data_IF_740257661551
#
_entry.id   IF_740257661551
#
_cell.length_a   1.000
_cell.length_b   1.000
_cell.length_c   1.000
_cell.angle_alpha   90.00
_cell.angle_beta   90.00
_cell.angle_gamma   90.00
#
_symmetry.space_group_name_H-M   'P 1'
#
loop_
_entity.id
_entity.type
_entity.pdbx_description
1 polymer ?
2 water ?
#
# COMPACT_ATOMS: atom_id res chain seq x y z
N UNK A 1 12.60 -30.45 -20.28
CA UNK A 1 13.19 -31.55 -19.54
C UNK A 1 12.44 -31.81 -18.24
N UNK A 2 13.15 -32.34 -17.24
CA UNK A 2 12.59 -32.62 -15.93
C UNK A 2 13.20 -31.73 -14.86
N UNK A 3 13.75 -30.58 -15.26
CA UNK A 3 14.40 -29.68 -14.33
C UNK A 3 13.53 -28.52 -13.87
N UNK A 4 12.41 -28.26 -14.54
CA UNK A 4 11.47 -27.26 -14.06
C UNK A 4 10.66 -27.83 -12.91
N UNK A 5 10.19 -26.95 -12.02
CA UNK A 5 9.46 -27.46 -10.86
C UNK A 5 8.28 -28.29 -11.33
N UNK A 6 7.94 -29.36 -10.64
CA UNK A 6 6.89 -30.26 -11.14
C UNK A 6 5.53 -29.63 -10.96
N UNK A 7 4.54 -30.28 -11.58
CA UNK A 7 3.22 -29.70 -11.73
C UNK A 7 2.60 -29.25 -10.40
N UNK A 8 2.74 -30.05 -9.33
CA UNK A 8 2.11 -29.66 -8.07
C UNK A 8 2.67 -28.34 -7.57
N UNK A 9 3.98 -28.15 -7.71
CA UNK A 9 4.61 -26.91 -7.28
C UNK A 9 4.30 -25.77 -8.23
N UNK A 10 4.35 -26.05 -9.53
CA UNK A 10 3.98 -25.06 -10.54
C UNK A 10 2.57 -24.57 -10.29
N UNK A 11 1.65 -25.49 -10.08
CA UNK A 11 0.25 -25.13 -9.89
C UNK A 11 0.05 -24.35 -8.59
N UNK A 12 0.78 -24.69 -7.54
CA UNK A 12 0.65 -23.90 -6.31
C UNK A 12 1.12 -22.47 -6.53
N UNK A 13 2.24 -22.31 -7.23
CA UNK A 13 2.73 -20.96 -7.50
C UNK A 13 1.80 -20.22 -8.45
N UNK A 14 1.22 -20.91 -9.43
CA UNK A 14 0.26 -20.26 -10.32
C UNK A 14 -0.95 -19.82 -9.52
N UNK A 15 -1.40 -20.65 -8.58
CA UNK A 15 -2.49 -20.23 -7.70
C UNK A 15 -2.10 -18.99 -6.93
N UNK A 16 -0.88 -18.95 -6.41
CA UNK A 16 -0.48 -17.78 -5.62
C UNK A 16 -0.45 -16.52 -6.47
N UNK A 17 0.00 -16.62 -7.71
CA UNK A 17 -0.01 -15.47 -8.61
C UNK A 17 -1.44 -15.05 -8.92
N UNK A 18 -2.32 -16.00 -9.22
CA UNK A 18 -3.74 -15.69 -9.42
C UNK A 18 -4.31 -14.97 -8.21
N UNK A 19 -4.00 -15.43 -7.01
CA UNK A 19 -4.52 -14.83 -5.79
C UNK A 19 -4.00 -13.40 -5.65
N UNK A 20 -2.69 -13.23 -5.83
CA UNK A 20 -2.08 -11.89 -5.76
C UNK A 20 -2.73 -10.95 -6.79
N UNK A 21 -3.01 -11.46 -8.00
CA UNK A 21 -3.63 -10.63 -9.01
C UNK A 21 -5.04 -10.19 -8.63
N UNK A 22 -5.71 -10.85 -7.68
CA UNK A 22 -7.01 -10.38 -7.23
C UNK A 22 -6.91 -9.27 -6.20
N UNK A 23 -5.73 -9.05 -5.65
CA UNK A 23 -5.53 -7.91 -4.78
C UNK A 23 -5.46 -6.64 -5.61
N UNK A 24 -6.18 -5.60 -5.19
CA UNK A 24 -6.14 -4.36 -5.93
C UNK A 24 -4.75 -3.73 -5.90
N UNK A 25 -3.99 -4.00 -4.84
CA UNK A 25 -2.60 -3.56 -4.72
C UNK A 25 -1.70 -4.14 -5.79
N UNK A 26 -2.13 -5.19 -6.49
CA UNK A 26 -1.32 -5.72 -7.59
C UNK A 26 -1.46 -4.93 -8.88
N UNK A 27 -2.41 -4.01 -8.96
CA UNK A 27 -2.67 -3.31 -10.22
C UNK A 27 -1.43 -2.69 -10.85
N UNK A 28 -0.53 -2.03 -10.12
CA UNK A 28 0.68 -1.49 -10.75
C UNK A 28 1.64 -2.55 -11.29
N UNK A 29 1.43 -3.83 -10.93
CA UNK A 29 2.35 -4.91 -11.19
C UNK A 29 1.79 -5.95 -12.16
N UNK A 30 0.60 -5.72 -12.71
CA UNK A 30 -0.07 -6.72 -13.52
C UNK A 30 0.65 -6.99 -14.84
N UNK A 31 1.29 -5.99 -15.41
CA UNK A 31 1.93 -6.10 -16.72
C UNK A 31 3.30 -5.46 -16.65
N UNK A 32 4.20 -5.79 -17.57
CA UNK A 32 5.51 -5.13 -17.58
C UNK A 32 5.37 -3.61 -17.59
N UNK A 33 6.26 -2.95 -16.87
CA UNK A 33 6.36 -1.49 -16.95
C UNK A 33 6.62 -1.08 -18.39
N UNK A 34 5.77 -0.20 -18.93
CA UNK A 34 5.94 0.39 -20.25
C UNK A 34 6.33 1.85 -20.03
N UNK A 35 7.62 2.20 -20.10
CA UNK A 35 8.01 3.57 -19.80
C UNK A 35 7.46 4.61 -20.75
N UNK A 36 7.03 4.23 -21.95
CA UNK A 36 6.46 5.20 -22.88
C UNK A 36 5.00 5.47 -22.53
N UNK A 37 4.20 4.41 -22.41
CA UNK A 37 2.79 4.60 -22.06
C UNK A 37 2.63 5.24 -20.70
N UNK A 38 3.54 4.98 -19.75
CA UNK A 38 3.50 5.53 -18.40
C UNK A 38 4.27 6.83 -18.29
N UNK A 39 4.97 7.24 -19.35
CA UNK A 39 5.73 8.47 -19.39
C UNK A 39 6.71 8.57 -18.21
N UNK A 40 7.54 7.54 -18.06
CA UNK A 40 8.65 7.50 -17.12
C UNK A 40 9.90 7.10 -17.91
N UNK A 41 10.38 7.99 -18.79
CA UNK A 41 11.44 7.63 -19.76
C UNK A 41 12.75 7.17 -19.15
N UNK A 42 13.08 7.50 -17.91
CA UNK A 42 14.36 7.08 -17.35
C UNK A 42 14.32 5.68 -16.74
N UNK A 43 13.21 4.96 -16.88
CA UNK A 43 13.04 3.71 -16.12
C UNK A 43 14.21 2.74 -16.29
N UNK A 44 14.59 2.47 -17.55
CA UNK A 44 15.63 1.48 -17.78
C UNK A 44 17.04 2.01 -17.49
N UNK A 45 17.19 3.30 -17.19
CA UNK A 45 18.47 3.76 -16.65
C UNK A 45 18.67 3.27 -15.21
N UNK A 46 17.60 3.08 -14.45
CA UNK A 46 17.71 2.58 -13.09
C UNK A 46 17.52 1.07 -12.98
N UNK A 47 16.73 0.49 -13.88
CA UNK A 47 16.25 -0.88 -13.72
C UNK A 47 16.87 -1.74 -14.82
N UNK A 48 17.77 -2.62 -14.38
CA UNK A 48 18.48 -3.51 -15.30
C UNK A 48 17.64 -4.73 -15.65
N UNK A 49 16.84 -5.21 -14.72
CA UNK A 49 16.14 -6.48 -14.87
C UNK A 49 14.68 -6.29 -14.48
N UNK A 50 13.84 -5.85 -15.40
CA UNK A 50 12.43 -5.62 -15.07
C UNK A 50 11.73 -6.93 -14.75
N UNK A 51 10.68 -6.82 -13.94
CA UNK A 51 9.87 -8.00 -13.62
C UNK A 51 8.47 -7.54 -13.26
N UNK A 52 7.47 -8.41 -13.46
CA UNK A 52 6.07 -8.09 -13.20
C UNK A 52 5.34 -9.44 -13.06
N UNK A 53 4.08 -9.36 -12.66
CA UNK A 53 3.35 -10.58 -12.34
C UNK A 53 3.03 -11.40 -13.58
N UNK A 54 2.74 -10.75 -14.69
CA UNK A 54 2.46 -11.52 -15.91
C UNK A 54 3.68 -12.27 -16.38
N UNK A 55 4.85 -11.65 -16.27
CA UNK A 55 6.09 -12.34 -16.66
C UNK A 55 6.35 -13.53 -15.74
N UNK A 56 6.09 -13.38 -14.44
CA UNK A 56 6.24 -14.53 -13.54
C UNK A 56 5.30 -15.64 -13.97
N UNK A 57 4.04 -15.30 -14.22
CA UNK A 57 3.08 -16.30 -14.67
C UNK A 57 3.55 -16.98 -15.96
N UNK A 58 4.06 -16.19 -16.92
CA UNK A 58 4.52 -16.77 -18.17
C UNK A 58 5.69 -17.71 -17.95
N UNK A 59 6.60 -17.36 -17.03
CA UNK A 59 7.74 -18.22 -16.74
C UNK A 59 7.28 -19.50 -16.05
N UNK A 60 6.30 -19.40 -15.15
CA UNK A 60 5.71 -20.60 -14.58
C UNK A 60 5.12 -21.49 -15.66
N UNK A 61 4.34 -20.92 -16.57
CA UNK A 61 3.71 -21.72 -17.62
C UNK A 61 4.72 -22.30 -18.59
N UNK A 62 5.88 -21.68 -18.71
CA UNK A 62 6.95 -22.17 -19.55
C UNK A 62 7.86 -23.13 -18.81
N UNK A 63 7.52 -23.47 -17.57
CA UNK A 63 8.30 -24.48 -16.83
C UNK A 63 9.77 -24.06 -16.71
N UNK A 64 9.98 -22.76 -16.57
CA UNK A 64 11.32 -22.17 -16.56
C UNK A 64 11.92 -22.05 -15.17
N UNK A 65 11.12 -22.18 -14.10
CA UNK A 65 11.66 -22.07 -12.76
C UNK A 65 12.21 -23.42 -12.30
N UNK A 66 13.42 -23.41 -11.78
CA UNK A 66 14.06 -24.64 -11.31
C UNK A 66 13.67 -25.00 -9.88
N UNK A 67 13.40 -24.02 -9.04
CA UNK A 67 13.02 -24.23 -7.65
C UNK A 67 11.94 -23.22 -7.32
N UNK A 68 11.15 -23.47 -6.26
CA UNK A 68 10.22 -22.43 -5.81
C UNK A 68 10.92 -21.15 -5.41
N UNK A 69 12.16 -21.24 -4.92
CA UNK A 69 12.85 -20.04 -4.46
C UNK A 69 13.14 -19.08 -5.61
N UNK A 70 13.33 -19.60 -6.83
CA UNK A 70 13.57 -18.72 -7.97
C UNK A 70 12.33 -17.87 -8.28
N UNK A 71 11.14 -18.37 -7.98
CA UNK A 71 9.93 -17.56 -8.15
C UNK A 71 9.95 -16.40 -7.17
N UNK A 72 10.26 -16.68 -5.91
CA UNK A 72 10.41 -15.62 -4.91
C UNK A 72 11.49 -14.63 -5.31
N UNK A 73 12.59 -15.11 -5.89
CA UNK A 73 13.61 -14.18 -6.36
C UNK A 73 13.05 -13.16 -7.35
N UNK A 74 12.24 -13.63 -8.30
CA UNK A 74 11.64 -12.73 -9.26
C UNK A 74 10.62 -11.81 -8.61
N UNK A 75 9.83 -12.33 -7.67
CA UNK A 75 8.88 -11.47 -6.99
C UNK A 75 9.61 -10.37 -6.24
N UNK A 76 10.69 -10.73 -5.53
CA UNK A 76 11.48 -9.74 -4.79
C UNK A 76 12.13 -8.74 -5.76
N UNK A 77 12.60 -9.22 -6.91
CA UNK A 77 13.15 -8.32 -7.93
C UNK A 77 12.10 -7.30 -8.36
N UNK A 78 10.90 -7.76 -8.65
CA UNK A 78 9.81 -6.88 -9.04
C UNK A 78 9.58 -5.77 -8.01
N UNK A 79 9.57 -6.11 -6.73
CA UNK A 79 9.27 -5.10 -5.72
C UNK A 79 10.50 -4.25 -5.42
N UNK A 80 11.71 -4.83 -5.44
CA UNK A 80 12.90 -4.01 -5.25
C UNK A 80 13.13 -3.05 -6.40
N UNK A 81 12.74 -3.45 -7.62
CA UNK A 81 12.78 -2.49 -8.72
C UNK A 81 11.93 -1.27 -8.41
N UNK A 82 10.72 -1.47 -7.89
CA UNK A 82 9.89 -0.33 -7.51
C UNK A 82 10.54 0.45 -6.40
N UNK A 83 11.10 -0.22 -5.40
CA UNK A 83 11.76 0.52 -4.33
C UNK A 83 12.85 1.43 -4.86
N UNK A 84 13.61 0.96 -5.85
CA UNK A 84 14.70 1.77 -6.40
C UNK A 84 14.19 2.88 -7.30
N UNK A 85 13.22 2.57 -8.16
CA UNK A 85 12.79 3.56 -9.14
C UNK A 85 11.79 4.53 -8.55
N UNK A 86 10.74 4.03 -7.90
CA UNK A 86 9.70 4.85 -7.30
C UNK A 86 10.05 5.31 -5.90
N UNK A 87 10.81 4.52 -5.15
CA UNK A 87 11.22 4.88 -3.82
C UNK A 87 10.73 3.87 -2.80
N UNK A 88 11.48 3.69 -1.70
CA UNK A 88 11.11 2.68 -0.70
C UNK A 88 9.77 2.89 -0.08
N UNK A 89 9.34 4.15 0.04
CA UNK A 89 8.09 4.48 0.72
C UNK A 89 7.07 5.07 -0.24
N UNK A 90 7.30 4.96 -1.54
CA UNK A 90 6.31 5.39 -2.51
C UNK A 90 5.08 4.48 -2.47
N UNK A 91 3.94 5.03 -2.87
CA UNK A 91 2.69 4.27 -2.86
C UNK A 91 2.84 2.99 -3.63
N UNK A 92 3.38 3.06 -4.85
CA UNK A 92 3.49 1.85 -5.67
C UNK A 92 4.34 0.80 -4.97
N UNK A 93 5.46 1.21 -4.39
CA UNK A 93 6.32 0.26 -3.71
C UNK A 93 5.61 -0.37 -2.53
N UNK A 94 4.87 0.42 -1.75
CA UNK A 94 4.15 -0.11 -0.59
C UNK A 94 3.03 -1.05 -1.01
N UNK A 95 2.37 -0.76 -2.12
CA UNK A 95 1.44 -1.73 -2.68
C UNK A 95 2.17 -3.03 -3.03
N UNK A 96 3.38 -2.92 -3.57
CA UNK A 96 4.22 -4.08 -3.83
C UNK A 96 4.54 -4.84 -2.56
N UNK A 97 4.85 -4.13 -1.48
CA UNK A 97 5.13 -4.82 -0.22
C UNK A 97 3.88 -5.57 0.26
N UNK A 98 2.70 -4.99 0.07
CA UNK A 98 1.48 -5.65 0.51
C UNK A 98 1.26 -6.94 -0.25
N UNK A 99 1.45 -6.91 -1.58
CA UNK A 99 1.24 -8.15 -2.32
C UNK A 99 2.35 -9.14 -2.05
N UNK A 100 3.53 -8.66 -1.76
CA UNK A 100 4.66 -9.54 -1.46
C UNK A 100 4.43 -10.31 -0.17
N UNK A 101 3.82 -9.65 0.82
CA UNK A 101 3.51 -10.33 2.08
C UNK A 101 2.48 -11.44 1.86
N UNK A 102 1.48 -11.18 1.02
CA UNK A 102 0.50 -12.23 0.71
C UNK A 102 1.15 -13.37 -0.06
N UNK A 103 1.95 -13.03 -1.07
CA UNK A 103 2.63 -14.06 -1.84
C UNK A 103 3.48 -14.96 -0.94
N UNK A 104 4.25 -14.35 -0.04
CA UNK A 104 5.08 -15.14 0.87
C UNK A 104 4.25 -16.14 1.68
N UNK A 105 3.07 -15.74 2.14
CA UNK A 105 2.25 -16.68 2.89
C UNK A 105 1.85 -17.87 2.04
N UNK A 106 1.50 -17.64 0.78
CA UNK A 106 1.18 -18.76 -0.08
C UNK A 106 2.40 -19.60 -0.36
N UNK A 107 3.57 -18.99 -0.52
CA UNK A 107 4.76 -19.75 -0.83
C UNK A 107 5.20 -20.62 0.35
N UNK A 108 4.88 -20.21 1.59
CA UNK A 108 5.12 -21.06 2.75
C UNK A 108 4.32 -22.35 2.67
N UNK A 109 3.22 -22.36 1.91
CA UNK A 109 2.38 -23.55 1.79
C UNK A 109 2.67 -24.35 0.52
N UNK A 110 3.80 -24.12 -0.13
CA UNK A 110 4.17 -24.86 -1.32
C UNK A 110 4.27 -26.35 -0.98
N UNK A 111 3.65 -27.23 -1.76
CA UNK A 111 3.78 -28.67 -1.49
C UNK A 111 5.22 -29.14 -1.70
N UNK A 112 5.60 -30.18 -0.96
CA UNK A 112 6.93 -30.76 -1.11
C UNK A 112 7.07 -31.38 -2.49
N UNK A 113 8.31 -31.40 -2.99
CA UNK A 113 8.52 -31.96 -4.33
C UNK A 113 8.26 -33.45 -4.34
N UNK A 114 8.73 -34.17 -3.32
CA UNK A 114 8.67 -35.62 -3.26
C UNK A 114 8.03 -36.02 -1.96
N UNK B 2 -23.11 -10.14 10.42
CA UNK B 2 -21.95 -9.32 10.11
C UNK B 2 -22.14 -7.82 10.27
N UNK B 3 -22.41 -7.37 11.49
CA UNK B 3 -22.74 -5.97 11.75
C UNK B 3 -21.50 -5.20 12.20
N UNK B 4 -21.26 -4.08 11.54
CA UNK B 4 -20.01 -3.35 11.66
C UNK B 4 -19.25 -3.36 10.34
N UNK B 5 -18.17 -2.59 10.33
CA UNK B 5 -17.32 -2.49 9.14
C UNK B 5 -16.72 -3.86 8.84
N UNK B 6 -16.72 -4.33 7.58
CA UNK B 6 -16.07 -5.60 7.29
C UNK B 6 -14.61 -5.59 7.73
N UNK B 7 -14.17 -6.70 8.31
CA UNK B 7 -12.91 -6.68 9.01
C UNK B 7 -11.73 -6.54 8.05
N UNK B 8 -11.81 -7.10 6.84
CA UNK B 8 -10.75 -6.94 5.86
C UNK B 8 -10.65 -5.51 5.37
N UNK B 9 -11.77 -4.77 5.42
CA UNK B 9 -11.75 -3.37 5.04
C UNK B 9 -11.08 -2.52 6.11
N UNK B 10 -11.40 -2.78 7.38
CA UNK B 10 -10.66 -2.10 8.44
C UNK B 10 -9.17 -2.38 8.33
N UNK B 11 -8.82 -3.62 8.02
CA UNK B 11 -7.41 -3.97 7.93
C UNK B 11 -6.70 -3.22 6.80
N UNK B 12 -7.36 -3.10 5.64
CA UNK B 12 -6.77 -2.33 4.55
C UNK B 12 -6.60 -0.87 4.93
N UNK B 13 -7.58 -0.32 5.63
CA UNK B 13 -7.47 1.07 6.10
C UNK B 13 -6.32 1.25 7.06
N UNK B 14 -6.16 0.32 8.00
CA UNK B 14 -5.03 0.39 8.93
C UNK B 14 -3.71 0.33 8.18
N UNK B 15 -3.63 -0.52 7.15
CA UNK B 15 -2.43 -0.56 6.32
C UNK B 15 -2.18 0.79 5.67
N UNK B 16 -3.23 1.42 5.17
CA UNK B 16 -3.07 2.72 4.51
C UNK B 16 -2.54 3.78 5.47
N UNK B 17 -3.08 3.80 6.69
CA UNK B 17 -2.58 4.71 7.70
C UNK B 17 -1.11 4.43 7.99
N UNK B 18 -0.74 3.17 8.18
CA UNK B 18 0.65 2.86 8.42
C UNK B 18 1.53 3.24 7.26
N UNK B 19 1.02 3.12 6.05
CA UNK B 19 1.79 3.49 4.88
C UNK B 19 2.11 4.98 4.88
N UNK B 20 1.11 5.83 5.15
CA UNK B 20 1.40 7.25 5.09
C UNK B 20 2.26 7.68 6.27
N UNK B 21 2.22 6.95 7.37
CA UNK B 21 3.09 7.27 8.49
C UNK B 21 4.56 7.03 8.20
N UNK B 22 4.87 6.25 7.17
CA UNK B 22 6.24 6.07 6.71
C UNK B 22 6.77 7.29 5.98
N UNK B 23 5.93 8.30 5.74
CA UNK B 23 6.34 9.58 5.17
C UNK B 23 6.60 10.58 6.27
N UNK B 24 7.69 11.34 6.14
CA UNK B 24 7.98 12.37 7.14
C UNK B 24 6.89 13.43 7.19
N UNK B 25 6.19 13.65 6.08
CA UNK B 25 5.06 14.58 6.07
C UNK B 25 3.92 14.18 6.99
N UNK B 26 3.87 12.95 7.49
CA UNK B 26 2.84 12.59 8.44
C UNK B 26 3.07 13.18 9.81
N UNK B 27 4.28 13.64 10.09
CA UNK B 27 4.65 13.98 11.46
C UNK B 27 3.74 15.02 12.11
N UNK B 28 3.31 16.10 11.44
CA UNK B 28 2.43 17.05 12.11
C UNK B 28 1.10 16.45 12.51
N UNK B 29 0.74 15.27 12.01
CA UNK B 29 -0.60 14.71 12.13
C UNK B 29 -0.64 13.47 13.01
N UNK B 30 0.49 13.12 13.63
CA UNK B 30 0.56 11.84 14.34
C UNK B 30 -0.31 11.82 15.58
N UNK B 31 -0.37 12.92 16.31
CA UNK B 31 -1.09 12.96 17.57
C UNK B 31 -1.93 14.22 17.61
N UNK B 32 -2.89 14.28 18.55
CA UNK B 32 -3.78 15.45 18.57
C UNK B 32 -3.01 16.74 18.69
N UNK B 33 -3.45 17.74 17.94
CA UNK B 33 -2.91 19.07 18.17
C UNK B 33 -3.10 19.44 19.62
N UNK B 34 -2.03 19.88 20.25
CA UNK B 34 -2.03 20.17 21.68
C UNK B 34 -1.73 21.65 21.80
N UNK B 35 -2.74 22.48 22.00
CA UNK B 35 -2.51 23.94 21.99
C UNK B 35 -1.62 24.39 23.13
N UNK B 36 -1.47 23.60 24.20
CA UNK B 36 -0.57 23.92 25.28
C UNK B 36 0.87 23.56 24.89
N UNK B 37 1.09 22.32 24.48
CA UNK B 37 2.43 21.89 24.11
C UNK B 37 2.97 22.62 22.89
N UNK B 38 2.08 23.02 21.98
CA UNK B 38 2.48 23.70 20.76
C UNK B 38 2.38 25.20 20.86
N UNK B 39 1.99 25.73 22.02
CA UNK B 39 1.93 27.16 22.26
C UNK B 39 1.08 27.88 21.20
N UNK B 40 -0.12 27.34 20.95
CA UNK B 40 -1.06 27.95 20.01
C UNK B 40 -2.41 27.98 20.71
N UNK B 41 -2.57 28.83 21.73
CA UNK B 41 -3.79 28.75 22.57
C UNK B 41 -5.09 29.05 21.83
N UNK B 42 -5.04 29.72 20.69
CA UNK B 42 -6.25 30.04 19.95
C UNK B 42 -6.74 28.85 19.13
N UNK B 43 -5.99 27.74 19.09
CA UNK B 43 -6.28 26.66 18.16
C UNK B 43 -7.74 26.21 18.19
N UNK B 44 -8.26 25.85 19.37
CA UNK B 44 -9.61 25.32 19.41
C UNK B 44 -10.68 26.40 19.29
N UNK B 45 -10.31 27.68 19.36
CA UNK B 45 -11.24 28.71 18.96
C UNK B 45 -11.54 28.64 17.47
N UNK B 46 -10.53 28.32 16.66
CA UNK B 46 -10.66 28.22 15.21
C UNK B 46 -11.03 26.84 14.73
N UNK B 47 -10.60 25.79 15.45
CA UNK B 47 -10.79 24.39 15.07
C UNK B 47 -11.76 23.76 16.07
N UNK B 48 -13.00 23.64 15.63
CA UNK B 48 -14.06 23.12 16.51
C UNK B 48 -14.08 21.60 16.58
N UNK B 49 -13.62 20.89 15.52
CA UNK B 49 -13.59 19.42 15.49
C UNK B 49 -12.18 18.96 15.15
N UNK B 50 -11.25 18.98 16.10
CA UNK B 50 -9.90 18.50 15.84
C UNK B 50 -9.90 17.03 15.44
N UNK B 51 -8.93 16.66 14.62
CA UNK B 51 -8.76 15.28 14.19
C UNK B 51 -7.29 15.07 13.85
N UNK B 52 -6.84 13.80 13.99
CA UNK B 52 -5.43 13.44 13.86
C UNK B 52 -5.35 11.91 13.70
N UNK B 53 -4.17 11.42 13.36
CA UNK B 53 -4.02 10.01 13.05
C UNK B 53 -4.20 9.13 14.27
N UNK B 54 -3.76 9.58 15.44
CA UNK B 54 -3.99 8.81 16.66
C UNK B 54 -5.47 8.62 16.90
N UNK B 55 -6.25 9.70 16.81
CA UNK B 55 -7.68 9.62 17.03
C UNK B 55 -8.33 8.66 16.04
N UNK B 56 -7.93 8.73 14.78
CA UNK B 56 -8.47 7.81 13.79
C UNK B 56 -8.22 6.36 14.21
N UNK B 57 -7.01 6.06 14.67
CA UNK B 57 -6.75 4.68 15.11
C UNK B 57 -7.49 4.34 16.41
N UNK B 58 -7.64 5.28 17.35
CA UNK B 58 -8.47 4.99 18.52
C UNK B 58 -9.90 4.68 18.12
N UNK B 59 -10.41 5.37 17.10
CA UNK B 59 -11.77 5.12 16.65
C UNK B 59 -11.83 3.77 15.98
N UNK B 60 -10.78 3.40 15.26
CA UNK B 60 -10.68 2.04 14.71
C UNK B 60 -10.73 0.99 15.81
N UNK B 61 -9.96 1.17 16.89
CA UNK B 61 -9.95 0.14 17.93
C UNK B 61 -11.24 0.11 18.71
N UNK B 62 -11.99 1.19 18.70
CA UNK B 62 -13.29 1.23 19.32
C UNK B 62 -14.39 0.74 18.38
N UNK B 63 -14.05 0.36 17.15
CA UNK B 63 -15.02 -0.07 16.16
C UNK B 63 -16.06 1.02 15.90
N UNK B 64 -15.60 2.29 15.91
CA UNK B 64 -16.47 3.44 15.74
C UNK B 64 -16.80 3.75 14.28
N UNK B 65 -16.06 3.20 13.33
CA UNK B 65 -16.33 3.42 11.93
C UNK B 65 -17.15 2.25 11.39
N UNK B 66 -18.18 2.59 10.60
CA UNK B 66 -19.04 1.59 9.99
C UNK B 66 -18.62 1.26 8.57
N UNK B 67 -17.94 2.19 7.91
CA UNK B 67 -17.51 2.02 6.54
C UNK B 67 -16.11 2.58 6.40
N UNK B 68 -15.37 2.15 5.40
CA UNK B 68 -14.05 2.73 5.21
C UNK B 68 -14.12 4.19 4.81
N UNK B 69 -15.20 4.63 4.16
CA UNK B 69 -15.27 6.01 3.71
C UNK B 69 -15.29 6.97 4.88
N UNK B 70 -15.87 6.56 6.00
CA UNK B 70 -15.84 7.41 7.19
C UNK B 70 -14.42 7.65 7.66
N UNK B 71 -13.53 6.68 7.47
CA UNK B 71 -12.14 6.87 7.85
C UNK B 71 -11.52 7.96 6.98
N UNK B 72 -11.73 7.86 5.65
CA UNK B 72 -11.22 8.84 4.71
C UNK B 72 -11.77 10.22 5.00
N UNK B 73 -13.01 10.29 5.48
CA UNK B 73 -13.61 11.58 5.81
C UNK B 73 -12.98 12.20 7.06
N UNK B 74 -12.64 11.39 8.05
CA UNK B 74 -11.87 11.92 9.17
C UNK B 74 -10.47 12.35 8.75
N UNK B 75 -9.85 11.62 7.84
CA UNK B 75 -8.54 12.05 7.33
C UNK B 75 -8.67 13.42 6.67
N UNK B 76 -9.74 13.62 5.91
CA UNK B 76 -9.92 14.90 5.26
C UNK B 76 -10.19 16.01 6.26
N UNK B 77 -10.98 15.73 7.30
CA UNK B 77 -11.20 16.72 8.35
C UNK B 77 -9.89 17.16 8.97
N UNK B 78 -8.98 16.24 9.18
CA UNK B 78 -7.68 16.57 9.73
C UNK B 78 -6.94 17.56 8.84
N UNK B 79 -6.95 17.33 7.51
CA UNK B 79 -6.20 18.20 6.62
C UNK B 79 -6.90 19.54 6.49
N UNK B 80 -8.23 19.52 6.39
CA UNK B 80 -8.98 20.76 6.28
C UNK B 80 -8.85 21.63 7.53
N UNK B 81 -8.69 21.01 8.69
CA UNK B 81 -8.41 21.78 9.89
C UNK B 81 -7.10 22.52 9.76
N UNK B 82 -6.08 21.86 9.22
CA UNK B 82 -4.81 22.55 9.02
C UNK B 82 -4.98 23.72 8.06
N UNK B 83 -5.73 23.52 6.96
CA UNK B 83 -5.97 24.62 6.04
C UNK B 83 -6.61 25.80 6.75
N UNK B 84 -7.54 25.56 7.68
CA UNK B 84 -8.21 26.65 8.38
C UNK B 84 -7.27 27.35 9.33
N UNK B 85 -6.48 26.60 10.09
CA UNK B 85 -5.68 27.21 11.14
C UNK B 85 -4.30 27.62 10.67
N UNK B 86 -3.55 26.69 10.05
CA UNK B 86 -2.23 27.03 9.55
C UNK B 86 -2.30 27.85 8.27
N UNK B 87 -3.37 27.66 7.50
CA UNK B 87 -3.58 28.37 6.27
C UNK B 87 -3.56 27.44 5.08
N UNK B 88 -4.26 27.84 4.02
CA UNK B 88 -4.33 26.99 2.81
C UNK B 88 -2.99 26.76 2.15
N UNK B 89 -2.03 27.66 2.34
CA UNK B 89 -0.74 27.53 1.68
C UNK B 89 0.40 27.32 2.67
N UNK B 90 0.07 26.99 3.91
CA UNK B 90 1.07 26.73 4.94
C UNK B 90 1.81 25.42 4.69
N UNK B 91 3.02 25.36 5.21
CA UNK B 91 3.83 24.14 5.15
C UNK B 91 3.07 22.94 5.70
N UNK B 92 2.50 23.07 6.90
CA UNK B 92 1.87 21.92 7.51
C UNK B 92 0.67 21.48 6.69
N UNK B 93 -0.09 22.44 6.16
CA UNK B 93 -1.23 22.07 5.33
C UNK B 93 -0.78 21.30 4.09
N UNK B 94 0.29 21.76 3.44
CA UNK B 94 0.77 21.05 2.28
C UNK B 94 1.25 19.65 2.64
N UNK B 95 1.93 19.50 3.77
CA UNK B 95 2.29 18.17 4.23
C UNK B 95 1.06 17.29 4.40
N UNK B 96 -0.01 17.85 4.93
CA UNK B 96 -1.27 17.14 5.00
C UNK B 96 -1.80 16.71 3.64
N UNK B 97 -1.78 17.62 2.67
CA UNK B 97 -2.18 17.25 1.31
C UNK B 97 -1.30 16.12 0.76
N UNK B 98 -0.01 16.15 1.08
CA UNK B 98 0.88 15.11 0.57
C UNK B 98 0.52 13.74 1.12
N UNK B 99 0.30 13.66 2.43
CA UNK B 99 -0.08 12.36 2.95
C UNK B 99 -1.49 11.99 2.52
N UNK B 100 -2.37 12.97 2.34
CA UNK B 100 -3.72 12.65 1.89
C UNK B 100 -3.71 12.06 0.50
N UNK B 101 -2.88 12.58 -0.41
CA UNK B 101 -2.88 12.02 -1.75
C UNK B 101 -2.45 10.57 -1.72
N UNK B 102 -1.47 10.23 -0.89
CA UNK B 102 -1.02 8.85 -0.79
C UNK B 102 -2.09 7.99 -0.13
N UNK B 103 -2.71 8.49 0.94
CA UNK B 103 -3.78 7.78 1.62
C UNK B 103 -4.91 7.47 0.67
N UNK B 104 -5.30 8.46 -0.15
CA UNK B 104 -6.41 8.26 -1.08
C UNK B 104 -6.08 7.18 -2.11
N UNK B 105 -4.83 7.13 -2.57
CA UNK B 105 -4.46 6.08 -3.51
C UNK B 105 -4.57 4.69 -2.87
N UNK B 106 -4.10 4.55 -1.62
CA UNK B 106 -4.26 3.25 -0.95
C UNK B 106 -5.72 2.93 -0.74
N UNK B 107 -6.54 3.92 -0.35
CA UNK B 107 -7.94 3.64 -0.07
C UNK B 107 -8.73 3.26 -1.32
N UNK B 108 -8.26 3.62 -2.50
CA UNK B 108 -8.90 3.16 -3.72
C UNK B 108 -8.77 1.65 -3.88
N UNK B 109 -7.79 1.05 -3.23
CA UNK B 109 -7.56 -0.38 -3.32
C UNK B 109 -8.29 -1.15 -2.23
N UNK B 110 -9.22 -0.49 -1.54
CA UNK B 110 -10.03 -1.16 -0.54
C UNK B 110 -10.67 -2.43 -1.12
N UNK B 111 -10.51 -3.57 -0.46
CA UNK B 111 -11.16 -4.79 -0.97
C UNK B 111 -12.66 -4.67 -0.92
N UNK B 112 -13.29 -5.39 -1.84
CA UNK B 112 -14.73 -5.46 -1.87
C UNK B 112 -15.25 -6.10 -0.57
N UNK B 113 -16.43 -5.66 -0.15
CA UNK B 113 -17.04 -6.25 1.04
C UNK B 113 -17.27 -7.74 0.85
N UNK B 114 -17.82 -8.14 -0.30
CA UNK B 114 -18.03 -9.55 -0.60
C UNK B 114 -17.44 -9.96 -1.95
#
# INVERSE_FOLDING_TARGET
>A
GAMGIPQHQQKHALMAIKAVKRLKDARPFLQPVDPVALNIPLYFNFIKRPMDLQTIERKLNANAYETPEQITEDFNLMVENSAKFNGPTAVITQMGRNIQAAFEKHMLNMPAKD
>B
GAMGIPQHQQKHALMAIKAVKRLKDARPFLQPVDPVALNIPLYFNFIKRPMDLQTIERKLNANAYETPEQITEDFNLMVENSAKFNGPTAVITQMGRNIQAAFEKHMLNMPAKD
#
